data_IF_638711182633
#
_entry.id   IF_638711182633
#
_cell.length_a   1.000
_cell.length_b   1.000
_cell.length_c   1.000
_cell.angle_alpha   90.00
_cell.angle_beta   90.00
_cell.angle_gamma   90.00
#
_symmetry.space_group_name_H-M   'P 1'
#
loop_
_entity.id
_entity.type
_entity.pdbx_description
1 polymer ?
#
# COMPACT_ATOMS: atom_id res chain seq x y z
N UNK A 1 -27.39 3.72 -20.52
CA UNK A 1 -26.43 3.51 -21.26
C UNK A 1 -25.27 3.46 -20.50
N UNK A 2 -25.22 2.97 -19.21
CA UNK A 2 -23.79 3.21 -18.15
C UNK A 2 -23.35 1.91 -17.56
N UNK A 3 -22.97 0.77 -18.01
CA UNK A 3 -22.52 -0.49 -17.24
C UNK A 3 -20.98 -0.61 -18.00
N UNK A 4 -19.73 -0.05 -18.50
CA UNK A 4 -18.85 -0.51 -18.93
C UNK A 4 -17.36 -0.17 -18.07
N UNK A 5 -17.58 0.37 -16.76
CA UNK A 5 -16.01 0.48 -16.24
C UNK A 5 -15.39 -0.03 -14.99
N UNK A 6 -16.51 -1.05 -14.25
CA UNK A 6 -15.98 -1.99 -13.23
C UNK A 6 -14.96 -3.21 -13.83
N UNK A 7 -14.93 -3.32 -15.05
CA UNK A 7 -14.40 -4.59 -15.33
C UNK A 7 -12.44 -4.63 -15.89
N UNK A 8 -12.09 -3.35 -15.61
CA UNK A 8 -10.58 -2.90 -15.72
C UNK A 8 -9.89 -3.60 -14.68
N UNK A 9 -10.11 -3.26 -13.44
CA UNK A 9 -9.49 -3.58 -12.30
C UNK A 9 -9.35 -4.71 -11.69
N UNK A 10 -10.68 -5.73 -11.77
CA UNK A 10 -10.65 -7.25 -11.18
C UNK A 10 -10.24 -7.90 -12.35
N UNK A 11 -9.60 -7.90 -13.89
CA UNK A 11 -9.30 -8.74 -14.30
C UNK A 11 -7.66 -8.01 -14.65
N UNK A 12 -7.20 -6.74 -14.14
CA UNK A 12 -5.60 -6.27 -13.98
C UNK A 12 -5.01 -7.49 -12.32
N UNK A 13 -6.02 -7.29 -11.95
CA UNK A 13 -5.68 -8.12 -10.41
C UNK A 13 -5.24 -9.39 -10.82
N UNK A 14 -6.40 -9.91 -11.40
CA UNK A 14 -6.64 -11.65 -11.77
C UNK A 14 -4.99 -11.59 -12.62
N UNK A 15 -4.37 -10.82 -13.66
CA UNK A 15 -3.16 -11.40 -14.52
C UNK A 15 -1.95 -10.96 -13.65
N UNK A 16 -1.90 -9.97 -12.44
CA UNK A 16 -1.03 -9.74 -11.69
C UNK A 16 -1.08 -10.89 -10.53
N UNK A 17 -1.98 -11.54 -10.13
CA UNK A 17 -1.87 -12.82 -9.24
C UNK A 17 -1.47 -13.79 -10.10
N UNK A 18 -1.72 -14.00 -11.23
CA UNK A 18 -1.35 -14.99 -12.21
C UNK A 18 -0.16 -15.46 -12.52
N UNK A 19 0.83 -13.85 -12.22
CA UNK A 19 2.26 -13.30 -12.61
C UNK A 19 2.70 -14.43 -11.54
N UNK A 20 2.56 -13.89 -10.33
CA UNK A 20 3.03 -14.09 -9.51
C UNK A 20 2.76 -15.58 -9.27
N UNK A 21 1.86 -16.59 -9.62
CA UNK A 21 1.92 -17.79 -9.37
C UNK A 21 2.52 -18.55 -10.30
N UNK A 22 2.74 -17.92 -11.35
CA UNK A 22 3.95 -18.07 -12.46
C UNK A 22 5.36 -18.19 -12.03
N UNK A 23 5.73 -17.52 -10.87
CA UNK A 23 7.43 -17.69 -10.64
C UNK A 23 7.88 -16.30 -10.33
N UNK A 24 7.21 -15.27 -10.33
CA UNK A 24 7.64 -13.81 -10.09
C UNK A 24 6.87 -13.27 -8.95
N UNK A 25 7.47 -13.28 -7.51
CA UNK A 25 7.41 -13.10 -6.74
C UNK A 25 6.64 -11.94 -6.13
N UNK A 26 7.22 -10.93 -7.35
CA UNK A 26 6.45 -9.10 -6.61
C UNK A 26 6.14 -9.13 -8.44
N UNK A 27 4.93 -8.70 -8.87
CA UNK A 27 4.44 -8.49 -9.64
C UNK A 27 4.02 -6.66 -9.38
N UNK A 28 4.43 -5.59 -10.59
CA UNK A 28 3.74 -4.52 -10.24
C UNK A 28 3.35 -3.65 -11.60
N UNK A 29 2.15 -2.80 -11.55
CA UNK A 29 1.70 -2.19 -12.66
C UNK A 29 1.06 -0.41 -12.13
N UNK A 30 2.25 0.23 -12.79
CA UNK A 30 2.38 1.57 -12.31
C UNK A 30 1.71 2.75 -13.86
N UNK A 31 0.60 3.35 -13.48
CA UNK A 31 0.10 4.13 -14.59
C UNK A 31 0.50 5.49 -14.16
N UNK A 32 0.31 6.45 -14.59
CA UNK A 32 0.94 7.94 -14.27
C UNK A 32 -0.12 8.69 -15.72
N UNK A 33 -0.50 9.65 -14.63
CA UNK A 33 -1.36 10.78 -15.82
C UNK A 33 -0.79 12.15 -15.56
N UNK A 34 -0.29 12.91 -16.24
CA UNK A 34 1.08 14.08 -16.38
C UNK A 34 0.13 15.49 -16.32
N UNK A 35 -0.76 14.84 -16.84
CA UNK A 35 -1.67 16.16 -16.87
C UNK A 35 -2.09 16.63 -16.23
N UNK A 36 -3.19 15.84 -15.24
CA UNK A 36 -3.33 15.70 -13.89
C UNK A 36 -2.45 15.09 -12.68
N UNK A 37 -2.01 15.12 -12.89
CA UNK A 37 -0.41 15.11 -11.63
C UNK A 37 -0.87 13.78 -10.87
N UNK A 38 -1.83 13.11 -11.68
CA UNK A 38 -2.14 11.68 -10.97
C UNK A 38 -1.32 10.22 -11.08
N UNK A 39 -0.96 9.34 -10.02
CA UNK A 39 -0.66 8.14 -9.79
C UNK A 39 -1.33 7.00 -9.61
N UNK A 40 -0.98 5.91 -10.14
CA UNK A 40 -1.77 4.32 -9.97
C UNK A 40 -0.93 3.56 -9.90
N UNK A 41 -0.95 2.81 -8.33
CA UNK A 41 -0.33 1.83 -9.03
C UNK A 41 -0.95 0.28 -8.12
N UNK A 42 -0.71 -0.40 -8.64
CA UNK A 42 -0.83 -2.11 -8.41
C UNK A 42 0.07 -3.20 -8.22
N UNK A 43 -0.18 -3.93 -7.28
CA UNK A 43 1.16 -4.52 -7.08
C UNK A 43 0.78 -5.74 -6.16
N UNK A 44 0.92 -7.16 -7.12
CA UNK A 44 1.27 -8.63 -5.81
C UNK A 44 2.10 -8.90 -5.49
N UNK A 45 2.05 -9.37 -4.14
CA UNK A 45 3.74 -10.37 -3.46
C UNK A 45 2.82 -11.85 -2.72
N UNK A 46 3.83 -12.28 -3.31
CA UNK A 46 3.84 -13.77 -2.55
C UNK A 46 4.92 -14.05 -1.41
N UNK A 47 4.51 -14.30 -0.20
CA UNK A 47 4.99 -14.24 1.02
C UNK A 47 4.95 -15.02 1.82
N UNK A 48 6.00 -15.83 2.12
CA UNK A 48 6.19 -17.41 2.60
C UNK A 48 6.19 -16.65 4.37
N UNK A 49 4.90 -16.52 4.57
CA UNK A 49 4.01 -15.97 6.29
C UNK A 49 2.27 -16.18 6.25
N UNK A 50 2.17 -16.39 7.49
CA UNK A 50 0.68 -16.37 7.44
C UNK A 50 0.01 -14.98 7.00
N UNK A 51 -0.99 -15.05 6.73
CA UNK A 51 -1.52 -13.87 6.72
C UNK A 51 -1.70 -12.96 7.94
N UNK A 52 -1.76 -13.59 9.11
CA UNK A 52 -2.01 -13.03 10.42
C UNK A 52 -0.35 -12.41 10.38
N UNK A 53 0.48 -12.52 10.36
CA UNK A 53 1.90 -12.48 10.41
C UNK A 53 1.95 -10.73 9.10
N UNK A 54 1.50 -11.33 8.48
CA UNK A 54 1.59 -9.91 7.42
C UNK A 54 0.37 -8.65 7.14
N UNK A 55 -1.01 -8.91 8.20
CA UNK A 55 -1.63 -8.37 8.79
C UNK A 55 -0.70 -7.46 9.88
N UNK A 56 -0.43 -8.20 10.57
CA UNK A 56 0.13 -7.60 11.84
C UNK A 56 1.36 -6.67 11.55
N UNK A 57 2.42 -6.46 10.61
CA UNK A 57 3.36 -5.76 9.67
C UNK A 57 2.93 -4.72 8.97
N UNK A 58 1.34 -4.72 8.17
CA UNK A 58 0.85 -3.62 7.76
C UNK A 58 0.37 -3.24 7.94
N UNK A 59 -0.83 -3.34 9.22
CA UNK A 59 -1.20 -2.55 10.34
C UNK A 59 -0.42 -1.99 11.25
N UNK A 60 0.52 -1.82 11.05
CA UNK A 60 1.73 -1.53 12.33
C UNK A 60 2.59 -0.06 11.77
N UNK A 61 2.49 0.71 12.80
CA UNK A 61 3.01 2.17 12.77
C UNK A 61 4.49 1.91 12.85
N UNK A 62 4.88 1.18 13.47
CA UNK A 62 6.53 0.85 14.22
C UNK A 62 6.89 0.20 12.86
N UNK A 63 6.29 -0.38 12.06
CA UNK A 63 6.83 -1.48 11.16
C UNK A 63 6.47 -0.63 9.95
N UNK A 64 5.72 0.65 9.42
CA UNK A 64 5.20 0.92 8.55
C UNK A 64 6.19 1.90 8.20
N UNK A 65 7.23 2.77 9.66
CA UNK A 65 8.64 3.41 9.24
C UNK A 65 9.89 2.68 9.05
N UNK A 66 9.80 1.57 9.12
CA UNK A 66 11.08 0.86 8.75
C UNK A 66 10.91 -0.19 7.19
N UNK A 67 9.54 -0.07 6.50
CA UNK A 67 8.94 -0.42 5.50
C UNK A 67 9.23 0.54 4.44
N UNK A 68 8.38 1.76 4.68
CA UNK A 68 7.99 2.68 3.50
C UNK A 68 8.97 3.33 3.52
N UNK A 69 9.31 3.58 2.42
CA UNK A 69 11.18 4.65 2.26
C UNK A 69 9.99 6.53 2.26
N UNK A 70 10.90 7.21 2.91
CA UNK A 70 10.72 8.19 3.01
C UNK A 70 9.46 8.58 4.51
N UNK A 71 9.15 7.65 4.54
CA UNK A 71 8.21 7.83 6.00
C UNK A 71 9.10 8.53 7.31
N UNK A 72 8.81 9.42 7.88
CA UNK A 72 9.73 9.79 9.37
C UNK A 72 8.59 9.83 10.17
N UNK A 73 7.33 10.01 10.40
CA UNK A 73 6.02 9.54 11.17
C UNK A 73 5.17 9.07 10.92
N UNK A 74 4.88 8.17 11.71
CA UNK A 74 3.14 7.50 11.22
C UNK A 74 2.66 7.57 12.76
N UNK A 75 1.86 8.28 13.00
CA UNK A 75 1.12 8.91 14.77
C UNK A 75 -0.39 7.82 14.21
N UNK A 76 -0.64 6.97 15.13
CA UNK A 76 -2.15 6.75 15.57
C UNK A 76 -2.91 7.83 16.49
N UNK A 77 -3.67 8.93 15.74
CA UNK A 77 -4.33 9.87 16.23
C UNK A 77 -5.60 9.31 16.66
N UNK A 78 -6.60 8.12 16.74
CA UNK A 78 -7.69 7.72 16.39
C UNK A 78 -7.93 6.15 16.25
N UNK A 79 -8.46 5.33 17.03
CA UNK A 79 -8.73 4.60 17.13
C UNK A 79 -10.15 4.07 17.59
N UNK A 80 -11.23 3.26 16.68
CA UNK A 80 -12.48 3.01 16.74
C UNK A 80 -12.46 1.92 18.00
N UNK A 81 -13.28 2.35 18.95
CA UNK A 81 -13.82 0.91 19.76
C UNK A 81 -13.82 -0.37 19.28
N UNK A 82 -14.02 -0.84 18.72
CA UNK A 82 -14.35 -1.88 17.80
C UNK A 82 -12.97 -2.39 17.33
N UNK A 83 -11.88 -1.49 17.22
CA UNK A 83 -11.00 -1.56 16.34
C UNK A 83 -10.51 -1.54 14.71
N UNK A 84 -12.46 -1.08 14.61
CA UNK A 84 -12.96 -1.40 12.88
C UNK A 84 -11.93 -0.52 11.92
N UNK A 85 -11.27 0.55 12.66
CA UNK A 85 -10.89 1.44 11.75
C UNK A 85 -10.08 2.46 12.64
N UNK A 86 -8.53 3.03 11.97
CA UNK A 86 -7.67 4.03 12.55
C UNK A 86 -7.72 5.34 12.17
N UNK A 87 -7.48 6.26 12.45
CA UNK A 87 -7.35 7.53 12.20
C UNK A 87 -5.73 7.73 12.29
N UNK A 88 -4.82 8.12 11.17
CA UNK A 88 -3.17 7.76 11.27
C UNK A 88 -2.80 8.97 10.55
N UNK A 89 -1.80 9.93 11.03
CA UNK A 89 -1.00 10.87 10.57
C UNK A 89 0.16 10.45 10.24
N UNK A 90 0.65 10.87 8.63
CA UNK A 90 1.94 10.42 7.84
C UNK A 90 2.61 11.91 7.91
N UNK A 91 4.09 11.94 7.97
CA UNK A 91 4.87 12.85 7.43
C UNK A 91 5.44 12.07 6.51
N UNK A 92 5.98 12.62 5.33
CA UNK A 92 6.94 11.85 4.36
C UNK A 92 8.14 12.79 3.76
N UNK A 93 9.11 12.07 3.90
CA UNK A 93 10.41 13.22 3.27
C UNK A 93 10.75 12.14 2.72
N UNK A 94 10.99 12.81 0.92
CA UNK A 94 11.33 12.23 -0.17
C UNK A 94 12.70 12.59 -0.42
N UNK A 95 13.09 14.25 -0.23
CA UNK A 95 14.28 14.59 -0.37
C UNK A 95 14.44 16.21 0.21
N UNK A 96 15.54 16.59 0.23
CA UNK A 96 15.62 18.20 0.82
C UNK A 96 15.09 19.11 -0.35
N UNK A 97 14.83 18.68 -1.38
CA UNK A 97 14.16 19.90 -2.32
C UNK A 97 12.55 19.52 -2.83
N UNK A 98 12.24 18.54 -2.05
CA UNK A 98 10.44 18.31 -2.30
C UNK A 98 10.49 18.70 -0.56
N UNK A 99 9.30 19.43 0.30
CA UNK A 99 8.67 19.73 0.73
C UNK A 99 8.29 18.78 1.78
N UNK A 100 8.64 18.54 3.06
CA UNK A 100 7.67 17.36 3.74
C UNK A 100 6.48 16.99 3.29
N UNK A 101 6.06 16.27 3.19
CA UNK A 101 4.00 15.63 2.57
C UNK A 101 3.70 15.48 3.97
N UNK A 102 2.62 16.13 4.62
CA UNK A 102 1.86 15.83 5.91
C UNK A 102 0.44 15.15 5.13
N UNK A 103 0.26 14.17 5.65
CA UNK A 103 -1.61 13.73 5.57
C UNK A 103 -1.91 12.95 6.70
N UNK A 104 -3.05 12.45 6.62
CA UNK A 104 -3.80 11.89 7.72
C UNK A 104 -4.80 11.01 6.18
N UNK A 105 -4.96 10.15 6.97
CA UNK A 105 -5.51 8.90 6.39
C UNK A 105 -6.44 8.18 7.38
N UNK A 106 -7.65 7.64 7.28
CA UNK A 106 -8.85 6.47 7.65
C UNK A 106 -8.05 5.25 7.05
N UNK A 107 -7.28 4.17 8.03
CA UNK A 107 -7.66 3.14 7.75
C UNK A 107 -8.54 1.92 8.11
N UNK A 108 -9.20 1.33 7.68
CA UNK A 108 -10.53 0.96 7.75
C UNK A 108 -9.89 -0.64 7.70
N UNK A 109 -10.62 -1.82 8.36
CA UNK A 109 -10.13 -3.07 8.33
C UNK A 109 -11.24 -4.03 8.86
N UNK A 110 -10.89 -5.10 7.75
CA UNK A 110 -11.75 -6.25 7.66
C UNK A 110 -10.42 -7.44 7.96
N UNK A 111 -10.23 -7.43 9.21
CA UNK A 111 -9.29 -8.10 9.69
C UNK A 111 -9.41 -9.90 9.60
N UNK A 112 -8.10 -10.49 8.77
CA UNK A 112 -6.80 -9.85 8.28
C UNK A 112 -6.96 -10.62 7.21
N UNK A 113 -8.36 -9.84 6.64
CA UNK A 113 -8.16 -10.00 4.59
C UNK A 113 -8.11 -8.60 4.35
N UNK A 114 -8.64 -7.72 4.74
CA UNK A 114 -8.62 -6.44 3.96
C UNK A 114 -7.99 -4.97 4.49
N UNK A 115 -7.64 -4.21 4.23
CA UNK A 115 -7.39 -2.87 4.90
C UNK A 115 -7.27 -1.61 3.62
N UNK A 116 -8.67 -0.77 3.63
CA UNK A 116 -8.86 -0.23 3.14
C UNK A 116 -8.01 1.19 3.52
N UNK A 117 -7.72 2.17 2.59
CA UNK A 117 -7.00 3.48 3.00
C UNK A 117 -7.70 4.59 2.60
N UNK A 118 -8.05 5.53 3.01
CA UNK A 118 -8.67 6.79 2.47
C UNK A 118 -8.00 8.07 2.94
N UNK A 119 -7.99 8.90 2.43
CA UNK A 119 -7.35 10.80 2.88
C UNK A 119 -8.98 10.91 3.46
N UNK A 120 -7.96 11.47 4.80
CA UNK A 120 -8.94 12.63 5.61
C UNK A 120 -8.79 14.27 5.36
N UNK A 121 -7.57 14.27 5.68
CA UNK A 121 -6.79 15.71 5.04
C UNK A 121 -5.27 15.85 4.88
N UNK A 122 -4.29 16.48 4.57
CA UNK A 122 -3.13 17.07 4.31
C UNK A 122 -2.84 17.78 3.13
N UNK A 123 -1.51 17.21 2.84
CA UNK A 123 -0.90 17.97 1.26
C UNK A 123 -1.02 17.05 0.09
N UNK A 124 -1.62 15.93 0.33
CA UNK A 124 -2.31 14.95 -0.79
C UNK A 124 -3.67 15.99 -1.47
N UNK A 125 -4.07 15.69 -2.71
CA UNK A 125 -5.25 16.47 -3.25
C UNK A 125 -6.41 14.68 -2.74
N UNK A 126 -5.30 13.90 -3.19
CA UNK A 126 -6.25 12.46 -3.47
C UNK A 126 -5.61 11.02 -2.86
N UNK A 127 -5.67 10.67 -1.65
CA UNK A 127 -4.91 9.35 -1.64
C UNK A 127 -6.24 8.31 -1.27
N UNK A 128 -6.06 7.26 -1.79
CA UNK A 128 -6.98 6.03 -1.80
C UNK A 128 -6.48 4.84 -2.40
N UNK A 129 -6.36 3.46 -1.39
CA UNK A 129 -5.22 2.51 -1.40
C UNK A 129 -6.22 1.95 -0.48
N UNK A 130 -5.70 0.41 -0.75
CA UNK A 130 -6.21 -1.29 0.20
C UNK A 130 -5.19 -2.02 0.09
N UNK A 131 -5.27 -2.79 0.54
CA UNK A 131 -4.47 -4.07 0.78
C UNK A 131 -5.67 -5.25 1.11
N UNK A 132 -5.46 -6.04 0.55
CA UNK A 132 -6.09 -7.57 0.09
C UNK A 132 -4.69 -9.09 0.23
N UNK A 133 -5.45 -9.59 1.67
CA UNK A 133 -4.70 -10.73 1.98
C UNK A 133 -4.90 -11.88 1.56
N UNK A 134 -5.05 -13.16 0.61
CA UNK A 134 -5.25 -14.30 0.83
C UNK A 134 -4.39 -15.16 1.01
N UNK A 135 -5.09 -16.01 1.67
CA UNK A 135 -3.98 -17.78 2.01
C UNK A 135 -3.97 -18.57 0.51
N UNK A 136 -3.02 -18.71 0.20
CA UNK A 136 -2.45 -20.10 -0.50
C UNK A 136 -1.05 -21.47 0.03
N UNK A 137 -1.97 -21.77 0.84
CA UNK A 137 -1.10 -22.83 1.69
C UNK A 137 -0.41 -22.10 2.67
N UNK A 138 0.77 -22.55 2.51
CA UNK A 138 2.25 -21.54 3.59
C UNK A 138 2.18 -20.14 3.36
N UNK A 139 1.77 -19.68 1.66
CA UNK A 139 1.81 -18.85 1.75
C UNK A 139 0.79 -17.45 1.66
N UNK A 140 1.00 -16.56 1.68
CA UNK A 140 -0.09 -14.96 1.70
C UNK A 140 0.12 -14.58 0.15
N UNK A 141 -0.56 -14.38 -0.30
CA UNK A 141 -0.98 -13.31 -1.69
C UNK A 141 -1.90 -12.05 -0.86
N UNK A 142 -0.17 -11.49 -0.96
CA UNK A 142 -0.98 -10.02 -0.85
C UNK A 142 -1.15 -8.52 -2.16
N UNK A 143 -2.16 -8.17 -2.49
CA UNK A 143 -2.51 -7.23 -3.73
C UNK A 143 -2.28 -6.12 -2.45
N UNK A 144 -1.92 -4.96 -3.11
CA UNK A 144 -1.67 -3.64 -2.77
C UNK A 144 -2.40 -3.06 -4.07
N UNK A 145 -3.16 -2.32 -4.14
CA UNK A 145 -3.51 -1.06 -4.38
C UNK A 145 -3.67 0.72 -4.09
N UNK A 146 -3.07 1.36 -4.87
CA UNK A 146 -3.02 2.79 -4.61
C UNK A 146 -3.31 3.84 -5.94
N UNK A 147 -3.97 4.67 -5.40
CA UNK A 147 -4.45 5.95 -6.37
C UNK A 147 -3.51 7.21 -5.52
N UNK A 148 -2.78 8.14 -6.13
CA UNK A 148 -2.29 9.45 -5.60
C UNK A 148 -2.89 10.44 -6.36
N UNK A 149 -2.58 11.66 -6.14
CA UNK A 149 -2.64 13.06 -6.46
C UNK A 149 -1.62 14.21 -5.36
N UNK A 150 -0.60 14.36 -5.79
CA UNK A 150 -0.16 15.74 -4.48
C UNK A 150 -1.19 17.11 -5.03
N UNK A 151 -1.65 17.78 -3.38
CA UNK A 151 -2.06 18.67 -3.29
C UNK A 151 -1.74 19.86 -4.21
N UNK A 152 -0.15 19.97 -4.47
CA UNK A 152 0.27 21.03 -5.24
C UNK A 152 1.43 21.14 -6.31
N UNK A 153 1.65 21.42 -6.83
CA UNK A 153 2.60 20.95 -7.73
C UNK A 153 3.68 20.00 -7.80
N UNK A 154 4.37 18.78 -8.05
CA UNK A 154 5.41 18.29 -8.11
C UNK A 154 5.96 17.83 -9.45
N UNK A 155 7.37 18.31 -9.60
CA UNK A 155 7.91 17.21 -10.93
C UNK A 155 7.58 15.86 -11.18
N UNK A 156 6.98 15.23 -12.51
CA UNK A 156 6.05 14.50 -12.56
C UNK A 156 7.41 12.94 -11.87
N UNK A 157 8.27 13.47 -11.85
CA UNK A 157 9.39 12.28 -11.99
C UNK A 157 9.64 12.10 -10.35
N UNK A 158 9.07 13.17 -9.27
CA UNK A 158 8.70 12.49 -8.12
C UNK A 158 7.70 11.79 -8.19
N UNK A 159 6.60 11.78 -8.30
CA UNK A 159 5.88 10.66 -8.52
C UNK A 159 5.76 9.53 -8.98
N UNK A 160 6.66 9.53 -9.96
CA UNK A 160 6.79 8.66 -10.77
C UNK A 160 8.48 7.42 -9.94
N UNK A 161 9.08 8.34 -9.14
CA UNK A 161 9.97 7.72 -8.13
C UNK A 161 9.13 7.29 -7.27
N UNK A 162 8.32 7.60 -6.70
CA UNK A 162 7.34 7.03 -5.40
C UNK A 162 7.11 5.56 -5.85
N UNK A 163 5.77 5.62 -6.90
CA UNK A 163 5.62 4.56 -7.84
C UNK A 163 6.45 3.47 -8.05
N UNK A 164 7.78 3.46 -8.79
CA UNK A 164 8.52 2.82 -9.83
C UNK A 164 9.63 2.52 -8.62
N UNK A 165 9.93 3.06 -7.65
CA UNK A 165 11.58 2.70 -6.84
C UNK A 165 10.63 2.18 -5.46
N UNK A 166 10.18 3.02 -4.65
CA UNK A 166 9.38 3.02 -3.39
C UNK A 166 8.55 2.03 -3.46
N UNK A 167 7.23 2.11 -3.90
CA UNK A 167 6.39 0.77 -3.96
C UNK A 167 7.57 -0.66 -4.03
N UNK A 168 8.34 -1.22 -4.55
CA UNK A 168 9.30 -2.19 -4.87
C UNK A 168 9.67 -2.74 -3.86
N UNK A 169 10.47 -1.10 -3.07
CA UNK A 169 11.54 -1.49 -1.54
C UNK A 169 10.31 -1.81 -0.73
N UNK A 170 9.41 -0.90 -0.49
CA UNK A 170 8.68 -1.43 0.18
C UNK A 170 7.80 -3.09 0.23
N UNK A 171 7.70 -3.46 -0.89
CA UNK A 171 6.98 -4.48 -1.11
C UNK A 171 7.76 -5.65 -0.53
N UNK A 172 9.38 -5.73 -0.97
CA UNK A 172 10.42 -6.49 -0.86
C UNK A 172 10.54 -6.67 0.55
N UNK A 173 10.44 -5.16 1.66
CA UNK A 173 10.94 -4.71 2.75
C UNK A 173 9.90 -5.73 3.85
N UNK A 174 8.47 -5.96 3.28
CA UNK A 174 7.68 -6.38 3.90
C UNK A 174 7.53 -7.36 4.02
N UNK A 175 8.07 -8.59 2.97
CA UNK A 175 8.32 -9.70 2.58
C UNK A 175 9.31 -10.34 3.31
N UNK A 176 10.22 -9.71 3.53
CA UNK A 176 11.57 -10.37 3.98
C UNK A 176 11.31 -10.21 5.43
N UNK A 177 10.46 -8.95 6.22
CA UNK A 177 10.37 -9.10 7.68
C UNK A 177 9.42 -9.83 7.85
N UNK A 178 8.15 -10.29 7.23
CA UNK A 178 7.07 -11.49 7.04
C UNK A 178 7.90 -13.04 7.25
N UNK A 179 8.82 -13.46 6.44
CA UNK A 179 10.18 -14.47 6.09
C UNK A 179 10.49 -14.34 7.51
N UNK A 180 11.34 -13.35 8.03
CA UNK A 180 11.70 -13.30 9.24
C UNK A 180 10.78 -13.83 10.03
N UNK A 181 9.76 -13.06 10.48
CA UNK A 181 9.11 -13.03 11.70
C UNK A 181 8.82 -15.04 12.25
N UNK A 182 9.10 -14.79 13.51
CA UNK A 182 8.99 -16.56 14.03
C UNK A 182 7.77 -17.23 13.56
N UNK A 183 7.35 -18.20 12.76
CA UNK A 183 6.36 -18.91 12.96
C UNK A 183 5.55 -19.27 14.16
N UNK A 184 4.47 -18.45 14.00
CA UNK A 184 3.48 -18.60 15.62
C UNK A 184 2.91 -20.16 15.11
N UNK A 185 3.82 -20.96 16.40
CA UNK A 185 3.88 -22.56 16.32
C UNK A 185 2.22 -22.44 17.04
N UNK A 186 1.57 -23.80 15.82
CA UNK A 186 0.17 -24.01 15.88
C UNK A 186 -0.14 -24.54 17.81
#
# INVERSE_FOLDING_TARGET
MIAILLASGAARAANLAADVSAGNDIAISVSLDPAEQTGSASATVRIHASRETVWSLITSCPESLRMVPGLEICDVLETAQDQSWQKIRHVMNYSWYVPKLTYVIRATYDRPAMVTIERISGDLRTLRGSWELKSDGDYTIAHYSVDLAPGFWVPHWVVRTVLRKDLPRMLRALRSRAEAAPTAQR
#
